data_IF_509342522031
#
_entry.id   IF_509342522031
#
_cell.length_a   1.000
_cell.length_b   1.000
_cell.length_c   1.000
_cell.angle_alpha   90.00
_cell.angle_beta   90.00
_cell.angle_gamma   90.00
#
_symmetry.space_group_name_H-M   'P 1'
#
loop_
_entity.id
_entity.type
_entity.pdbx_description
1 polymer ?
#
# COMPACT_ATOMS: atom_id res chain seq x y z
N UNK A 1 23.14 -6.89 -14.12
CA UNK A 1 22.18 -6.99 -12.75
C UNK A 1 23.24 -6.72 -11.85
N UNK A 2 23.15 -5.24 -11.04
CA UNK A 2 24.34 -4.90 -10.20
C UNK A 2 23.39 -4.91 -8.66
N UNK A 3 23.99 -5.49 -8.06
CA UNK A 3 23.43 -5.61 -6.47
C UNK A 3 23.66 -3.91 -5.64
N UNK A 4 22.24 -3.44 -5.19
CA UNK A 4 22.80 -2.19 -4.44
C UNK A 4 21.97 -2.98 -2.77
N UNK A 5 20.63 -2.41 -2.35
CA UNK A 5 20.03 -2.17 -1.53
C UNK A 5 19.80 -3.36 -1.24
N UNK A 6 18.85 -3.95 -2.29
CA UNK A 6 18.75 -5.64 -2.73
C UNK A 6 19.87 -6.31 -3.14
N UNK A 7 20.08 -7.23 -2.80
CA UNK A 7 20.55 -8.30 -3.84
C UNK A 7 19.65 -9.17 -4.19
N UNK A 8 20.01 -9.58 -5.53
CA UNK A 8 18.86 -10.39 -6.58
C UNK A 8 19.71 -11.57 -6.75
N UNK A 9 18.74 -12.54 -7.37
CA UNK A 9 18.88 -13.57 -7.92
C UNK A 9 18.08 -14.17 -9.00
N UNK A 10 18.80 -14.55 -10.12
CA UNK A 10 17.75 -14.55 -11.42
C UNK A 10 16.53 -13.14 -11.51
N UNK A 11 16.83 -11.89 -11.34
CA UNK A 11 15.25 -11.12 -11.03
C UNK A 11 14.92 -10.95 -10.12
N UNK A 12 15.09 -11.91 -9.07
CA UNK A 12 13.97 -11.72 -8.04
C UNK A 12 15.15 -11.00 -7.11
N UNK A 13 14.87 -10.71 -5.63
CA UNK A 13 15.24 -9.82 -5.10
C UNK A 13 15.18 -10.96 -3.43
N UNK A 14 16.26 -11.55 -3.16
CA UNK A 14 16.53 -12.53 -2.22
C UNK A 14 16.93 -11.73 -1.11
N UNK A 15 17.69 -10.36 -1.05
CA UNK A 15 18.08 -10.37 0.56
C UNK A 15 18.26 -8.86 0.23
N UNK A 16 18.24 -8.11 1.21
CA UNK A 16 18.69 -6.85 1.84
C UNK A 16 20.48 -6.46 2.45
N UNK A 17 21.02 -5.34 2.08
CA UNK A 17 22.17 -4.91 2.64
C UNK A 17 21.45 -4.46 3.99
N UNK A 18 22.30 -4.81 4.89
CA UNK A 18 22.63 -4.50 6.18
C UNK A 18 23.90 -3.34 6.66
N UNK A 19 23.85 -1.97 6.36
CA UNK A 19 24.65 -1.14 6.74
C UNK A 19 25.76 -1.68 7.47
N UNK A 20 25.43 -1.86 9.02
CA UNK A 20 26.17 -2.27 10.46
C UNK A 20 26.58 -3.20 10.46
N UNK A 21 25.85 -4.54 9.55
CA UNK A 21 26.92 -5.49 9.49
C UNK A 21 27.77 -5.92 8.37
N UNK A 22 27.67 -4.84 7.09
CA UNK A 22 28.12 -4.94 5.77
C UNK A 22 27.82 -5.87 4.82
N UNK A 23 26.86 -7.06 5.48
CA UNK A 23 26.74 -7.96 4.45
C UNK A 23 24.31 -7.87 4.09
N UNK A 24 24.85 -8.69 3.23
CA UNK A 24 23.07 -9.25 3.27
C UNK A 24 21.91 -10.27 3.87
N UNK A 25 21.41 -9.65 4.26
CA UNK A 25 20.23 -10.69 4.90
C UNK A 25 19.20 -11.10 4.28
N UNK A 26 19.10 -12.51 3.88
CA UNK A 26 18.05 -12.99 3.22
C UNK A 26 16.50 -12.72 3.82
N UNK A 27 16.17 -12.31 2.26
CA UNK A 27 14.40 -12.32 3.30
C UNK A 27 13.64 -13.16 4.13
N UNK A 28 14.13 -14.19 3.56
CA UNK A 28 13.11 -15.85 4.03
C UNK A 28 13.95 -15.66 5.46
N UNK A 29 15.11 -15.11 5.86
CA UNK A 29 15.18 -14.54 7.34
C UNK A 29 14.48 -14.26 8.08
N UNK A 30 14.03 -12.70 7.54
CA UNK A 30 12.96 -11.66 8.19
C UNK A 30 11.88 -12.16 8.08
N UNK A 31 11.32 -12.97 6.93
CA UNK A 31 9.77 -12.92 6.90
C UNK A 31 8.77 -13.28 8.10
N UNK A 32 9.36 -14.67 8.92
CA UNK A 32 8.11 -14.49 9.87
C UNK A 32 8.39 -13.63 10.98
N UNK A 33 9.46 -12.63 11.30
CA UNK A 33 9.44 -11.83 12.69
C UNK A 33 8.98 -10.52 11.43
N UNK A 34 8.82 -10.65 10.69
CA UNK A 34 7.95 -9.41 9.78
C UNK A 34 6.01 -9.61 10.05
N UNK A 35 6.40 -10.71 9.54
CA UNK A 35 4.79 -11.22 9.76
C UNK A 35 4.16 -10.85 11.22
N UNK A 36 4.64 -11.43 11.90
CA UNK A 36 4.33 -11.49 13.66
C UNK A 36 4.41 -9.78 13.62
N UNK A 37 5.49 -9.05 13.45
CA UNK A 37 4.91 -7.45 13.65
C UNK A 37 4.13 -6.74 13.16
N UNK A 38 4.02 -6.97 11.59
CA UNK A 38 3.14 -6.64 10.97
C UNK A 38 1.63 -7.07 11.11
N UNK A 39 1.64 -8.21 12.18
CA UNK A 39 0.01 -8.54 12.23
C UNK A 39 -0.56 -9.34 11.14
N UNK A 40 -2.32 -9.91 11.54
CA UNK A 40 -3.30 -10.58 11.15
C UNK A 40 -4.07 -9.22 9.80
N UNK A 41 -4.40 -9.85 8.53
CA UNK A 41 -4.96 -8.53 7.88
C UNK A 41 -6.48 -8.53 7.80
N UNK A 42 -6.63 -7.24 8.37
CA UNK A 42 -8.05 -6.57 8.67
C UNK A 42 -9.28 -8.08 8.30
N UNK A 43 -10.18 -8.15 8.79
CA UNK A 43 -11.53 -8.66 7.52
C UNK A 43 -11.95 -8.21 7.06
N UNK A 44 -11.83 -8.98 5.69
CA UNK A 44 -12.56 -8.27 4.30
C UNK A 44 -11.49 -8.35 3.59
N UNK A 45 -10.61 -8.36 3.93
CA UNK A 45 -9.27 -8.46 2.64
C UNK A 45 -9.83 -8.89 1.54
N UNK A 46 -9.58 -8.77 0.57
CA UNK A 46 -9.63 -9.49 -0.98
C UNK A 46 -8.45 -8.88 -1.86
N UNK A 47 -7.43 -9.67 -2.71
CA UNK A 47 -7.34 -9.62 -3.55
C UNK A 47 -7.35 -8.40 -5.11
N UNK A 48 -6.90 -7.73 -4.85
CA UNK A 48 -7.29 -6.70 -5.82
C UNK A 48 -7.55 -6.71 -6.99
N UNK A 49 -7.21 -8.07 -7.81
CA UNK A 49 -8.03 -8.46 -9.18
C UNK A 49 -9.41 -9.07 -9.00
N UNK A 50 -9.18 -9.61 -7.67
CA UNK A 50 -10.91 -10.41 -6.99
C UNK A 50 -12.04 -8.71 -7.06
N UNK A 51 -11.40 -7.89 -6.79
CA UNK A 51 -12.30 -6.47 -6.23
C UNK A 51 -12.44 -5.67 -7.71
N UNK A 52 -11.40 -6.15 -8.49
CA UNK A 52 -11.59 -5.06 -10.24
C UNK A 52 -13.15 -5.67 -10.75
N UNK A 53 -13.40 -6.81 -10.76
CA UNK A 53 -14.74 -7.05 -11.57
C UNK A 53 -15.40 -7.68 -10.61
N UNK A 54 -15.76 -6.95 -8.96
CA UNK A 54 -16.55 -7.49 -8.42
C UNK A 54 -17.81 -6.15 -8.79
N UNK A 55 -18.95 -6.44 -8.98
CA UNK A 55 -20.10 -5.47 -8.67
C UNK A 55 -20.23 -5.10 -7.30
N UNK A 56 -19.82 -5.50 -6.23
CA UNK A 56 -20.23 -4.82 -4.84
C UNK A 56 -18.71 -4.26 -4.08
N UNK A 57 -18.11 -4.23 -5.44
CA UNK A 57 -16.15 -3.76 -4.78
C UNK A 57 -16.51 -2.90 -3.76
N UNK A 58 -17.49 -1.97 -4.10
CA UNK A 58 -17.66 -0.07 -3.04
C UNK A 58 -17.78 -1.15 -2.16
N UNK A 59 -18.73 -1.17 -1.44
CA UNK A 59 -19.25 -2.19 -0.09
C UNK A 59 -18.43 -2.84 0.44
N UNK A 60 -17.82 -3.58 -0.36
CA UNK A 60 -16.10 -4.55 0.36
C UNK A 60 -15.18 -3.36 0.86
N UNK A 61 -14.82 -2.49 0.19
CA UNK A 61 -14.11 -1.33 0.44
C UNK A 61 -14.42 -0.67 1.93
N UNK A 62 -15.39 0.04 1.65
CA UNK A 62 -16.09 0.34 2.91
C UNK A 62 -16.03 -0.67 4.19
N UNK A 63 -16.43 -1.31 3.97
CA UNK A 63 -16.18 -2.54 5.22
C UNK A 63 -14.82 -2.92 5.44
N UNK A 64 -14.17 -3.34 4.83
CA UNK A 64 -12.52 -3.33 4.59
C UNK A 64 -11.89 -2.14 5.37
N UNK A 65 -12.10 -0.69 5.09
CA UNK A 65 -11.75 0.48 5.72
C UNK A 65 -11.39 0.68 6.95
N UNK A 66 -13.42 0.26 7.12
CA UNK A 66 -13.85 0.38 8.97
C UNK A 66 -12.91 -0.70 9.71
N UNK A 67 -13.26 -1.90 8.72
CA UNK A 67 -12.52 -2.91 9.83
C UNK A 67 -10.74 -2.49 9.81
N UNK A 68 -10.03 -2.21 8.90
CA UNK A 68 -8.68 -1.50 8.67
C UNK A 68 -8.55 -0.48 10.06
N UNK A 69 -9.43 0.64 10.32
CA UNK A 69 -9.24 1.27 11.16
C UNK A 69 -9.51 1.00 12.57
N UNK A 70 -10.35 -0.02 12.82
CA UNK A 70 -10.73 -0.42 14.41
C UNK A 70 -9.35 -1.65 14.50
N UNK A 71 -8.56 -2.16 12.91
CA UNK A 71 -7.57 -3.25 13.62
C UNK A 71 -6.17 -2.31 14.36
N UNK A 72 -5.99 -2.91 15.40
CA UNK A 72 -4.71 -2.43 16.07
C UNK A 72 -3.63 -2.46 16.01
N UNK A 73 -3.28 -3.52 15.14
CA UNK A 73 -2.47 -3.64 14.50
C UNK A 73 -0.82 -3.03 13.93
N UNK A 74 0.20 -3.41 13.77
CA UNK A 74 1.21 -2.63 12.97
C UNK A 74 0.70 -2.03 11.71
N UNK A 75 0.59 -3.03 10.89
CA UNK A 75 0.14 -2.82 9.42
C UNK A 75 -0.83 -2.00 9.46
N UNK A 76 -1.81 -2.48 9.92
CA UNK A 76 -3.54 -1.45 9.99
C UNK A 76 -2.78 -0.23 10.16
N UNK A 77 -1.89 -0.04 11.48
CA UNK A 77 -1.74 1.29 11.82
C UNK A 77 -0.89 1.96 10.62
N UNK A 78 0.00 1.59 10.12
CA UNK A 78 1.13 1.26 9.15
C UNK A 78 0.41 2.18 7.84
N UNK A 79 -0.85 0.90 7.62
CA UNK A 79 -1.56 1.42 6.39
C UNK A 79 -2.57 2.59 6.79
N UNK A 80 -3.03 2.82 7.04
CA UNK A 80 -3.82 4.09 7.64
C UNK A 80 -3.03 5.23 7.70
N UNK A 81 -2.05 5.70 8.30
CA UNK A 81 -0.83 6.20 8.07
C UNK A 81 -0.55 6.61 6.47
N UNK A 82 0.04 5.79 5.92
CA UNK A 82 0.12 5.94 4.49
C UNK A 82 -0.81 6.50 3.91
N UNK A 83 -2.19 5.85 3.83
CA UNK A 83 -3.74 6.39 3.28
C UNK A 83 -3.70 7.79 3.49
N UNK A 84 -3.98 8.38 4.60
CA UNK A 84 -3.80 9.69 5.31
C UNK A 84 -2.70 10.63 4.32
N UNK A 85 -1.49 10.23 4.52
CA UNK A 85 -0.95 10.91 3.63
C UNK A 85 -0.79 10.94 2.26
N UNK A 86 -0.89 9.90 1.44
CA UNK A 86 -1.87 9.94 0.24
C UNK A 86 -3.01 10.68 0.12
N UNK A 87 -4.18 11.24 0.63
CA UNK A 87 -4.77 12.23 0.79
C UNK A 87 -4.14 13.42 0.67
N UNK A 88 -3.62 13.31 1.87
CA UNK A 88 -3.01 14.68 1.95
C UNK A 88 -2.36 15.46 0.61
N UNK A 89 -1.33 14.41 0.58
CA UNK A 89 -0.51 14.78 -1.32
C UNK A 89 -1.57 15.29 -2.24
N UNK A 90 -2.46 14.03 -2.44
CA UNK A 90 -3.85 14.35 -3.39
C UNK A 90 -4.68 15.88 -3.50
N UNK A 91 -4.51 16.45 -2.10
CA UNK A 91 -5.23 17.62 -1.71
C UNK A 91 -3.97 18.26 -1.99
N UNK A 92 -2.86 18.37 -2.04
CA UNK A 92 -1.75 19.24 -2.31
C UNK A 92 -1.25 19.36 -3.67
N UNK A 93 -2.02 18.68 -4.73
CA UNK A 93 -1.46 18.93 -5.86
C UNK A 93 -2.79 19.61 -6.43
N UNK A 94 -3.62 19.93 -5.91
CA UNK A 94 -5.27 20.81 -5.93
C UNK A 94 -4.72 22.08 -5.56
N UNK A 95 -4.34 22.21 -4.41
CA UNK A 95 -3.46 23.43 -3.66
C UNK A 95 -2.46 24.15 -4.62
N UNK A 96 -1.58 23.27 -5.21
CA UNK A 96 -0.51 23.71 -5.83
C UNK A 96 -0.83 24.24 -7.23
N UNK A 97 -1.96 23.56 -7.89
CA UNK A 97 -2.22 24.22 -9.09
C UNK A 97 -1.64 23.25 -10.04
N UNK A 98 -1.13 21.73 -9.38
CA UNK A 98 -1.23 20.69 -10.78
C UNK A 98 -1.81 19.99 -10.90
N UNK A 99 -3.07 19.68 -10.18
CA UNK A 99 -4.85 19.64 -10.63
C UNK A 99 -5.59 20.51 -10.67
N UNK A 100 -6.83 20.80 -11.21
CA UNK A 100 -7.82 21.69 -11.41
C UNK A 100 -8.54 20.88 -10.33
N UNK A 101 -8.80 19.70 -9.69
CA UNK A 101 -9.76 19.40 -9.06
C UNK A 101 -9.77 18.17 -8.20
N UNK A 102 -10.14 18.05 -7.02
CA UNK A 102 -9.83 16.57 -6.58
C UNK A 102 -10.03 15.13 -7.68
N UNK A 103 -11.34 15.60 -8.41
CA UNK A 103 -11.94 14.45 -9.16
C UNK A 103 -10.66 14.35 -10.37
N UNK A 104 -9.77 15.18 -10.86
CA UNK A 104 -8.75 15.03 -11.98
C UNK A 104 -7.50 14.62 -11.26
N UNK A 105 -7.39 14.59 -9.88
CA UNK A 105 -6.50 13.44 -9.25
C UNK A 105 -6.90 12.23 -9.00
N UNK A 106 -8.18 11.71 -8.65
CA UNK A 106 -8.86 10.55 -8.77
C UNK A 106 -8.98 9.70 -9.85
N UNK A 107 -8.95 10.53 -11.12
CA UNK A 107 -9.35 9.76 -12.54
C UNK A 107 -8.51 9.47 -12.79
N UNK A 108 -7.03 9.85 -12.84
CA UNK A 108 -5.61 9.88 -12.99
C UNK A 108 -5.30 8.65 -12.13
N UNK A 109 -4.96 8.19 -10.88
CA UNK A 109 -4.91 6.89 -10.47
C UNK A 109 -5.93 6.06 -10.74
N UNK A 110 -7.33 6.49 -11.06
CA UNK A 110 -8.48 4.95 -11.18
C UNK A 110 -8.04 4.78 -12.62
N UNK A 111 -8.05 5.29 -13.82
CA UNK A 111 -8.13 5.53 -14.71
C UNK A 111 -6.67 5.16 -15.86
N UNK A 112 -6.03 5.79 -15.23
CA UNK A 112 -4.22 6.21 -15.72
C UNK A 112 -3.44 4.93 -14.93
N UNK A 113 -3.67 4.70 -14.00
CA UNK A 113 -2.61 3.41 -12.67
C UNK A 113 -3.89 2.29 -11.91
N UNK A 114 -4.70 2.47 -12.93
CA UNK A 114 -5.69 1.36 -12.40
C UNK A 114 -6.12 0.82 -10.93
N UNK A 115 -5.69 1.87 -10.23
CA UNK A 115 -6.28 1.90 -8.91
C UNK A 115 -8.28 1.63 -8.82
N UNK A 116 -8.45 0.75 -7.56
CA UNK A 116 -9.66 0.34 -7.42
C UNK A 116 -10.41 1.83 -6.78
N UNK A 117 -9.55 2.88 -6.39
CA UNK A 117 -10.09 4.01 -5.99
C UNK A 117 -9.32 4.97 -5.64
N UNK A 118 -9.51 6.71 -5.50
CA UNK A 118 -8.83 7.28 -5.25
C UNK A 118 -8.59 7.94 -4.17
N UNK A 119 -7.07 8.64 -4.37
CA UNK A 119 -5.78 8.50 -2.70
C UNK A 119 -7.38 9.72 -1.87
N UNK A 120 -8.18 10.68 -2.36
CA UNK A 120 -8.91 11.37 -2.20
C UNK A 120 -10.84 10.99 -2.02
N UNK A 121 -11.12 10.55 -1.10
CA UNK A 121 -11.87 9.45 -0.55
C UNK A 121 -12.07 9.87 0.84
N UNK A 122 -13.78 9.40 1.07
CA UNK A 122 -14.16 9.42 2.24
C UNK A 122 -14.30 7.79 2.95
N UNK A 123 -14.04 7.26 2.77
CA UNK A 123 -13.76 5.71 3.43
C UNK A 123 -13.31 5.56 4.80
#
# INVERSE_FOLDING_TARGET
QVDGFPQYKRSRPIGVFDPDRKEYIPFDSLKDKLDEKIGPLPEGGAPWRALLVDPTKEEKLEKYFVNLRKSDTFGAKLAVKYLEKSKEIGKKLVSDGVANTEKDVNDVLTNGFYHLYGPINEY
#
